data_IF_631891618805
#
_entry.id   IF_631891618805
#
_cell.length_a   1.000
_cell.length_b   1.000
_cell.length_c   1.000
_cell.angle_alpha   90.00
_cell.angle_beta   90.00
_cell.angle_gamma   90.00
#
_symmetry.space_group_name_H-M   'P 1'
#
loop_
_entity.id
_entity.type
_entity.pdbx_description
1 polymer ?
#
# COMPACT_ATOMS: atom_id res chain seq x y z
N UNK A 1 -37.98 0.82 -0.30
CA UNK A 1 -37.69 2.28 -0.75
C UNK A 1 -36.26 2.29 -0.48
N UNK A 2 -35.57 2.90 -1.57
CA UNK A 2 -34.29 3.28 -1.50
C UNK A 2 -33.93 4.55 -0.84
N UNK A 3 -33.18 4.28 0.20
CA UNK A 3 -32.38 5.81 0.94
C UNK A 3 -32.06 6.94 0.22
N UNK A 4 -32.93 8.21 0.59
CA UNK A 4 -32.70 9.15 0.05
C UNK A 4 -31.03 9.45 -0.06
N UNK A 5 -30.20 10.36 -0.65
CA UNK A 5 -28.53 10.56 -0.92
C UNK A 5 -27.86 10.83 0.61
N UNK A 6 -28.29 11.86 1.08
CA UNK A 6 -28.27 12.27 2.11
C UNK A 6 -28.24 11.28 3.68
N UNK A 7 -28.86 10.51 3.39
CA UNK A 7 -29.53 10.02 4.65
C UNK A 7 -28.10 8.48 4.52
N UNK A 8 -27.65 8.32 3.56
CA UNK A 8 -26.60 7.24 3.35
C UNK A 8 -25.00 7.42 4.37
N UNK A 9 -24.80 6.52 4.83
CA UNK A 9 -22.97 6.40 5.24
C UNK A 9 -22.15 5.68 4.26
N UNK A 10 -21.55 6.38 3.43
CA UNK A 10 -21.12 6.19 2.17
C UNK A 10 -19.68 5.58 2.48
N UNK A 11 -18.96 6.75 3.80
CA UNK A 11 -17.93 5.21 4.33
C UNK A 11 -17.57 4.49 4.74
N UNK A 12 -18.95 3.89 4.93
CA UNK A 12 -18.77 2.40 5.73
C UNK A 12 -18.44 1.37 4.44
N UNK A 13 -18.29 1.24 3.28
CA UNK A 13 -17.69 0.77 1.82
C UNK A 13 -16.29 0.90 2.15
N UNK A 14 -15.38 1.60 2.94
CA UNK A 14 -13.89 1.32 2.98
C UNK A 14 -13.45 0.25 4.15
N UNK A 15 -14.57 0.25 5.07
CA UNK A 15 -14.25 -0.70 6.26
C UNK A 15 -15.32 -2.10 5.49
N UNK A 16 -15.89 -2.15 5.00
CA UNK A 16 -16.22 -3.08 4.01
C UNK A 16 -15.37 -4.09 2.92
N UNK A 17 -14.40 -3.03 2.29
CA UNK A 17 -13.99 -3.91 1.33
C UNK A 17 -12.46 -4.33 1.38
N UNK A 18 -12.30 -4.34 3.27
CA UNK A 18 -11.34 -5.36 4.07
C UNK A 18 -11.88 -6.59 4.29
N UNK A 19 -12.89 -6.67 4.65
CA UNK A 19 -13.95 -8.31 5.25
C UNK A 19 -13.02 -9.33 4.21
N UNK A 20 -13.61 -10.32 4.79
CA UNK A 20 -12.96 -11.85 4.11
C UNK A 20 -13.26 -12.20 2.34
N UNK A 21 -14.38 -11.62 2.74
CA UNK A 21 -15.28 -11.97 1.50
C UNK A 21 -14.72 -10.92 0.06
N UNK A 22 -14.14 -10.20 0.08
CA UNK A 22 -12.96 -9.76 -1.06
C UNK A 22 -11.14 -9.80 -0.77
N UNK A 23 -10.88 -10.04 0.35
CA UNK A 23 -9.21 -10.74 0.65
C UNK A 23 -9.02 -12.19 0.15
N UNK A 24 -9.71 -12.80 0.04
CA UNK A 24 -9.91 -14.15 -0.16
C UNK A 24 -9.35 -14.66 -1.49
N UNK A 25 -10.36 -14.11 -2.97
CA UNK A 25 -10.00 -13.97 -4.13
C UNK A 25 -8.81 -13.46 -4.44
N UNK A 26 -7.60 -12.51 -3.64
CA UNK A 26 -6.65 -12.29 -4.31
C UNK A 26 -5.74 -13.00 -3.80
N UNK A 27 -6.81 -14.44 -2.48
CA UNK A 27 -4.81 -15.49 -2.33
C UNK A 27 -5.07 -16.42 -3.69
N UNK A 28 -5.65 -16.31 -4.74
CA UNK A 28 -5.59 -17.35 -5.36
C UNK A 28 -4.48 -16.94 -6.41
N UNK A 29 -3.85 -16.46 -6.63
CA UNK A 29 -2.70 -16.17 -6.93
C UNK A 29 -3.16 -15.66 -8.36
N UNK A 30 -4.42 -15.98 -8.85
CA UNK A 30 -5.10 -15.19 -10.31
C UNK A 30 -5.70 -13.85 -10.12
N UNK A 31 -4.91 -12.78 -10.25
CA UNK A 31 -5.00 -11.46 -10.03
C UNK A 31 -6.37 -11.25 -11.27
N UNK A 32 -7.48 -11.88 -11.05
CA UNK A 32 -8.81 -11.22 -11.64
C UNK A 32 -9.04 -9.89 -11.74
N UNK A 33 -9.08 -9.69 -13.22
CA UNK A 33 -8.95 -8.33 -13.66
C UNK A 33 -9.56 -7.20 -12.71
N UNK A 34 -8.61 -6.39 -11.63
CA UNK A 34 -9.52 -5.20 -10.85
C UNK A 34 -10.67 -4.74 -11.26
N UNK A 35 -10.76 -4.60 -12.79
CA UNK A 35 -12.34 -3.91 -12.63
C UNK A 35 -13.37 -5.17 -11.95
N UNK A 36 -12.97 -6.40 -12.36
CA UNK A 36 -13.96 -7.25 -11.96
C UNK A 36 -14.48 -7.21 -10.16
N UNK A 37 -13.03 -7.12 -9.69
CA UNK A 37 -12.90 -6.60 -7.94
C UNK A 37 -13.84 -5.48 -8.33
N UNK A 38 -13.75 -4.20 -8.80
CA UNK A 38 -14.28 -2.84 -8.49
C UNK A 38 -15.98 -3.44 -8.95
N UNK A 39 -16.08 -4.19 -10.05
CA UNK A 39 -18.00 -4.17 -10.50
C UNK A 39 -18.06 -5.10 -9.24
N UNK A 40 -17.62 -5.82 -8.41
CA UNK A 40 -18.29 -6.60 -7.16
C UNK A 40 -18.41 -5.78 -6.34
N UNK A 41 -17.25 -5.00 -5.73
CA UNK A 41 -17.76 -4.10 -4.60
C UNK A 41 -18.83 -2.91 -4.83
N UNK A 42 -18.74 -2.25 -5.87
CA UNK A 42 -19.25 -1.05 -6.44
C UNK A 42 -20.70 -0.84 -7.41
N UNK A 43 -20.98 -2.47 -7.62
CA UNK A 43 -22.26 -2.96 -8.20
C UNK A 43 -23.34 -2.65 -7.58
N UNK A 44 -24.39 -1.63 -7.98
CA UNK A 44 -25.69 -1.24 -7.16
C UNK A 44 -26.79 -1.82 -7.96
N UNK A 45 -27.80 -2.19 -7.19
CA UNK A 45 -29.36 -2.80 -7.40
C UNK A 45 -30.11 -1.42 -6.91
N UNK A 46 -31.18 -1.27 -7.88
CA UNK A 46 -32.04 0.00 -7.69
C UNK A 46 -33.46 -0.96 -8.00
N UNK A 47 -34.11 -1.03 -7.24
CA UNK A 47 -35.48 -1.19 -7.58
C UNK A 47 -37.04 -0.43 -7.91
N UNK A 48 -37.64 -0.53 -8.83
CA UNK A 48 -38.69 0.26 -9.84
C UNK A 48 -39.83 -0.08 -9.63
N UNK A 49 -40.71 -0.08 -9.19
CA UNK A 49 -42.56 -0.44 -9.83
C UNK A 49 -42.61 -0.59 -10.61
N UNK A 50 -43.17 -1.72 -11.03
CA UNK A 50 -43.89 -2.28 -13.06
C UNK A 50 -42.75 -2.92 -13.37
N UNK A 51 -43.29 -3.79 -14.87
CA UNK A 51 -43.18 -4.61 -15.03
C UNK A 51 -42.81 -4.55 -16.62
N UNK A 52 -43.24 -3.38 -17.28
CA UNK A 52 -43.50 -3.20 -18.49
C UNK A 52 -42.45 -1.62 -18.66
N UNK A 53 -41.68 -1.54 -18.37
CA UNK A 53 -40.35 -0.45 -18.31
C UNK A 53 -39.70 -0.27 -19.51
N UNK A 54 -39.45 1.28 -20.36
CA UNK A 54 -38.64 0.76 -20.88
C UNK A 54 -37.01 1.26 -20.45
N UNK A 55 -36.36 0.55 -20.66
CA UNK A 55 -34.85 0.53 -19.78
C UNK A 55 -34.21 1.65 -20.04
N UNK A 56 -34.32 2.19 -21.27
CA UNK A 56 -32.92 3.29 -21.30
C UNK A 56 -33.77 4.67 -20.75
N UNK A 57 -35.09 4.79 -21.38
CA UNK A 57 -35.85 5.70 -20.21
C UNK A 57 -35.35 5.78 -19.05
N UNK A 58 -35.84 4.83 -17.74
CA UNK A 58 -35.59 5.10 -17.13
C UNK A 58 -34.04 4.94 -16.39
N UNK A 59 -33.17 4.35 -16.86
CA UNK A 59 -32.19 4.91 -16.68
C UNK A 59 -31.82 6.11 -17.14
N UNK A 60 -32.16 6.81 -17.97
CA UNK A 60 -31.97 8.05 -18.04
C UNK A 60 -32.56 9.38 -16.86
N UNK A 61 -33.40 8.85 -15.97
CA UNK A 61 -34.06 9.41 -14.85
C UNK A 61 -33.06 8.95 -13.86
N UNK A 62 -32.10 8.36 -13.80
CA UNK A 62 -31.49 7.87 -12.55
C UNK A 62 -29.77 9.09 -12.33
N UNK A 63 -30.17 9.64 -11.48
CA UNK A 63 -28.50 10.47 -10.86
C UNK A 63 -27.82 9.37 -10.83
N UNK A 64 -26.82 9.12 -11.36
CA UNK A 64 -25.28 8.33 -11.24
C UNK A 64 -24.53 8.29 -10.21
N UNK A 65 -24.45 10.40 -10.21
CA UNK A 65 -23.42 10.80 -9.12
C UNK A 65 -23.77 10.50 -8.00
N UNK A 66 -25.33 10.22 -7.62
CA UNK A 66 -25.58 9.91 -6.19
C UNK A 66 -24.98 8.09 -5.57
N UNK A 67 -24.61 7.65 -6.68
CA UNK A 67 -23.97 6.36 -6.44
C UNK A 67 -22.62 5.83 -7.06
N UNK A 68 -22.28 7.45 -7.04
CA UNK A 68 -20.44 7.83 -7.02
C UNK A 68 -19.80 7.06 -8.38
N UNK A 69 -20.37 7.36 -9.42
CA UNK A 69 -20.26 7.21 -11.34
C UNK A 69 -19.79 8.78 -11.68
N UNK A 70 -18.64 9.20 -12.27
CA UNK A 70 -18.67 10.52 -12.84
C UNK A 70 -19.49 10.92 -14.17
N UNK A 71 -19.78 9.68 -14.76
CA UNK A 71 -20.01 9.81 -16.40
C UNK A 71 -21.25 8.14 -16.62
N UNK A 72 -21.90 9.33 -17.15
CA UNK A 72 -23.17 7.71 -17.85
C UNK A 72 -22.16 6.35 -18.69
N UNK A 73 -21.00 6.87 -19.57
CA UNK A 73 -20.04 6.25 -20.21
C UNK A 73 -19.28 5.06 -19.15
N UNK A 74 -19.03 5.19 -17.51
CA UNK A 74 -18.35 4.87 -16.71
C UNK A 74 -19.18 3.92 -16.47
N UNK A 75 -20.61 3.46 -16.57
CA UNK A 75 -21.58 2.75 -16.40
C UNK A 75 -22.10 1.44 -17.52
N UNK A 76 -22.28 0.14 -17.06
CA UNK A 76 -22.74 -0.42 -18.04
C UNK A 76 -24.25 -0.87 -16.83
N UNK A 77 -25.65 -0.79 -17.56
CA UNK A 77 -26.22 -0.89 -16.34
C UNK A 77 -27.25 -2.53 -17.22
N UNK A 78 -27.91 -3.17 -16.46
CA UNK A 78 -28.75 -4.21 -17.10
C UNK A 78 -30.52 -4.42 -16.17
N UNK A 79 -31.22 -4.62 -17.03
CA UNK A 79 -33.07 -4.48 -16.19
C UNK A 79 -33.14 -6.00 -16.58
N UNK A 80 -33.54 -6.33 -15.38
CA UNK A 80 -34.25 -7.71 -14.98
C UNK A 80 -35.94 -7.25 -14.17
N UNK A 81 -36.77 -7.89 -15.03
CA UNK A 81 -38.35 -7.84 -14.28
C UNK A 81 -38.38 -8.93 -13.71
N UNK A 82 -38.72 -8.75 -12.06
CA UNK A 82 -39.10 -9.74 -10.93
C UNK A 82 -40.71 -9.46 -11.07
N UNK A 83 -41.12 -10.51 -11.77
CA UNK A 83 -42.91 -10.87 -12.22
C UNK A 83 -43.39 -11.21 -11.12
N UNK A 84 -43.17 -11.42 -9.83
CA UNK A 84 -43.61 -11.95 -8.82
C UNK A 84 -43.01 -11.00 -7.84
N UNK A 85 -42.50 -9.92 -7.48
CA UNK A 85 -42.89 -8.69 -6.83
C UNK A 85 -43.56 -7.40 -7.44
N UNK A 86 -43.78 -7.79 -8.86
CA UNK A 86 -43.93 -6.32 -9.61
C UNK A 86 -43.20 -5.21 -9.97
N UNK A 87 -41.86 -5.81 -10.01
CA UNK A 87 -40.73 -4.57 -9.54
C UNK A 87 -40.03 -4.85 -11.22
N UNK A 88 -39.22 -4.20 -11.49
CA UNK A 88 -37.55 -4.09 -11.66
C UNK A 88 -36.90 -3.98 -11.24
N UNK A 89 -35.69 -4.86 -11.20
CA UNK A 89 -34.58 -4.58 -11.01
C UNK A 89 -33.25 -3.85 -12.20
N UNK A 90 -32.85 -2.86 -11.72
CA UNK A 90 -31.47 -2.16 -12.45
C UNK A 90 -29.87 -2.46 -11.78
N UNK A 91 -29.40 -3.35 -12.17
CA UNK A 91 -28.26 -3.20 -11.70
C UNK A 91 -26.87 -2.37 -12.53
N UNK A 92 -26.69 -1.50 -12.12
CA UNK A 92 -25.53 -0.45 -12.26
C UNK A 92 -24.32 -1.47 -12.13
N UNK A 93 -23.33 -1.30 -13.20
CA UNK A 93 -21.99 -2.36 -12.87
C UNK A 93 -20.91 -1.18 -13.54
N UNK A 94 -19.81 -0.97 -12.61
CA UNK A 94 -18.63 -0.23 -13.13
C UNK A 94 -17.87 -0.54 -14.33
N UNK A 95 -17.76 -0.08 -15.40
CA UNK A 95 -16.91 -0.06 -16.51
C UNK A 95 -15.39 0.56 -16.65
N UNK A 96 -15.32 1.97 -15.46
CA UNK A 96 -14.41 2.49 -15.24
C UNK A 96 -13.55 2.65 -14.09
N UNK A 97 -12.32 2.62 -13.52
CA UNK A 97 -11.50 2.25 -12.09
C UNK A 97 -10.79 3.79 -12.34
N UNK A 98 -11.57 4.10 -11.23
CA UNK A 98 -10.52 5.51 -10.64
C UNK A 98 -9.49 5.78 -9.77
N UNK A 99 -8.54 5.84 -10.61
CA UNK A 99 -7.32 6.19 -10.34
C UNK A 99 -7.16 7.66 -9.33
N UNK A 100 -6.51 7.06 -8.19
CA UNK A 100 -6.12 8.42 -7.17
C UNK A 100 -5.46 9.85 -7.73
N UNK A 101 -6.42 10.69 -7.92
CA UNK A 101 -5.80 11.92 -8.39
C UNK A 101 -5.43 13.05 -7.31
N UNK A 102 -5.53 12.80 -6.04
CA UNK A 102 -4.85 13.04 -4.68
C UNK A 102 -3.65 13.09 -4.50
N UNK A 103 -2.80 13.84 -4.37
CA UNK A 103 -1.22 13.66 -4.09
C UNK A 103 -1.16 13.09 -2.43
N UNK A 104 -1.48 11.32 -2.29
CA UNK A 104 -1.03 11.12 -1.32
C UNK A 104 -0.06 10.47 -1.33
N UNK A 105 0.96 10.47 -0.06
CA UNK A 105 1.87 10.22 0.12
C UNK A 105 1.85 8.36 0.53
N UNK A 106 1.84 7.88 0.03
CA UNK A 106 1.85 6.28 0.30
C UNK A 106 2.77 5.59 -0.06
N UNK A 107 3.19 4.37 0.83
CA UNK A 107 4.30 3.74 0.84
C UNK A 107 4.02 2.84 -0.82
N UNK A 108 5.38 2.27 -1.74
CA UNK A 108 5.38 1.66 -2.23
C UNK A 108 4.81 0.20 -1.76
N UNK A 109 3.84 -0.23 -2.83
CA UNK A 109 3.34 -1.50 -2.67
C UNK A 109 4.57 -2.88 -2.95
N UNK A 110 4.77 -3.40 -2.20
CA UNK A 110 5.90 -4.73 -1.96
C UNK A 110 5.44 -5.90 -2.64
N UNK A 111 3.97 -6.01 -3.15
CA UNK A 111 3.30 -7.52 -3.83
C UNK A 111 2.81 -6.73 -4.56
N UNK A 112 2.14 -7.36 -5.69
CA UNK A 112 0.81 -7.51 -6.71
C UNK A 112 -0.12 -7.15 -6.12
N UNK A 113 -0.30 -8.00 -5.06
CA UNK A 113 -2.19 -7.88 -3.85
C UNK A 113 -1.72 -6.59 -2.86
N UNK A 114 -0.73 -6.36 -2.62
CA UNK A 114 -0.58 -4.75 -2.06
C UNK A 114 -0.78 -3.99 -3.47
N UNK A 115 -0.47 -3.66 -4.50
CA UNK A 115 -0.85 -2.71 -5.59
C UNK A 115 -2.31 -2.73 -6.06
N UNK A 116 -2.70 -4.22 -5.86
CA UNK A 116 -4.41 -4.22 -6.49
C UNK A 116 -5.09 -2.93 -5.24
N UNK A 117 -4.63 -3.70 -4.11
CA UNK A 117 -5.35 -3.28 -3.14
C UNK A 117 -5.59 -1.69 -3.16
N UNK A 118 -4.17 -1.12 -3.27
CA UNK A 118 -4.12 0.12 -3.44
C UNK A 118 -4.90 0.85 -4.36
N UNK A 119 -5.10 -0.16 -5.66
CA UNK A 119 -6.16 0.68 -6.69
C UNK A 119 -7.38 0.27 -6.17
N UNK A 120 -8.22 -0.49 -5.24
CA UNK A 120 -9.29 -0.83 -4.64
C UNK A 120 -9.74 0.68 -3.96
N UNK A 121 -8.69 0.99 -3.23
CA UNK A 121 -8.86 2.05 -2.19
C UNK A 121 -8.89 3.06 -3.10
N UNK A 122 -8.09 3.26 -3.68
CA UNK A 122 -7.86 4.94 -4.99
C UNK A 122 -9.48 4.46 -5.28
N UNK A 123 -9.91 4.05 -6.05
CA UNK A 123 -11.37 3.52 -6.71
C UNK A 123 -12.47 4.18 -5.61
N UNK A 124 -12.49 3.35 -4.32
CA UNK A 124 -12.98 3.76 -3.62
C UNK A 124 -12.92 5.03 -2.91
N UNK A 125 -12.01 5.56 -2.41
CA UNK A 125 -12.35 7.08 -2.45
C UNK A 125 -12.52 7.90 -3.65
N UNK A 126 -12.08 7.97 -4.79
CA UNK A 126 -12.69 8.83 -5.62
C UNK A 126 -14.01 8.36 -6.21
N UNK A 127 -14.57 7.82 -5.83
CA UNK A 127 -16.07 7.10 -5.92
C UNK A 127 -16.92 8.42 -4.79
N UNK A 128 -15.97 8.05 -3.79
CA UNK A 128 -16.55 8.68 -2.50
C UNK A 128 -16.63 10.56 -2.85
N UNK A 129 -15.63 10.83 -2.78
CA UNK A 129 -15.80 12.27 -3.80
C UNK A 129 -17.02 12.73 -4.52
N UNK A 130 -17.12 11.55 -5.77
CA UNK A 130 -18.21 11.62 -6.58
C UNK A 130 -19.64 12.51 -5.98
N UNK A 131 -20.02 11.33 -4.97
CA UNK A 131 -20.76 10.95 -4.28
C UNK A 131 -20.89 12.04 -3.26
N UNK A 132 -19.96 12.59 -2.28
CA UNK A 132 -20.35 13.81 -1.58
C UNK A 132 -20.68 15.05 -2.42
N UNK A 133 -19.97 15.37 -3.12
CA UNK A 133 -19.96 16.47 -4.63
C UNK A 133 -21.40 16.69 -4.92
N UNK A 134 -22.06 15.25 -5.61
CA UNK A 134 -23.14 14.94 -5.58
C UNK A 134 -24.29 16.09 -4.18
N UNK A 135 -24.24 15.23 -2.97
CA UNK A 135 -24.77 16.11 -1.94
C UNK A 135 -24.68 17.77 -1.66
N UNK A 136 -23.52 18.18 -2.40
CA UNK A 136 -23.63 19.38 -1.96
C UNK A 136 -24.29 20.59 -3.11
N UNK A 137 -24.42 19.40 -4.35
CA UNK A 137 -25.06 19.68 -5.48
C UNK A 137 -26.98 19.48 -5.55
N UNK A 138 -27.42 18.78 -4.84
CA UNK A 138 -28.71 17.95 -5.16
C UNK A 138 -29.53 18.03 -3.83
N UNK A 139 -28.59 18.43 -2.69
CA UNK A 139 -29.83 18.54 -1.87
C UNK A 139 -30.70 19.56 -1.70
N UNK A 140 -31.68 19.14 -1.16
CA UNK A 140 -32.83 20.15 -0.93
C UNK A 140 -32.54 21.35 0.34
N UNK A 141 -32.16 21.27 0.79
CA UNK A 141 -31.65 21.90 1.99
C UNK A 141 -30.50 22.21 3.00
N UNK A 142 -29.86 22.82 3.25
CA UNK A 142 -28.53 22.79 4.32
C UNK A 142 -28.70 22.11 5.24
N UNK A 143 -29.29 21.43 5.92
CA UNK A 143 -30.02 20.93 6.82
C UNK A 143 -29.89 19.00 6.44
N UNK A 144 -29.75 18.76 5.32
CA UNK A 144 -30.16 17.54 4.58
C UNK A 144 -28.04 17.30 4.59
N UNK A 145 -27.58 18.11 4.33
CA UNK A 145 -25.96 18.25 4.00
C UNK A 145 -25.69 18.45 5.08
N UNK A 146 -25.82 19.33 5.99
CA UNK A 146 -25.36 18.63 7.39
C UNK A 146 -25.46 17.38 8.03
N UNK A 147 -27.09 16.98 8.17
CA UNK A 147 -27.03 15.45 8.35
C UNK A 147 -26.02 14.28 7.70
N UNK A 148 -26.00 14.34 5.95
CA UNK A 148 -24.69 13.88 5.45
C UNK A 148 -23.50 14.04 6.05
N UNK A 149 -22.94 15.08 6.14
CA UNK A 149 -21.52 15.21 6.84
C UNK A 149 -21.10 15.02 7.94
N UNK A 150 -22.17 15.64 9.05
CA UNK A 150 -22.19 15.16 10.42
C UNK A 150 -22.19 12.91 10.47
N UNK A 151 -22.72 12.38 9.57
CA UNK A 151 -23.20 10.90 9.26
C UNK A 151 -21.81 10.62 9.52
N UNK A 152 -21.38 10.76 8.17
CA UNK A 152 -20.08 10.71 7.18
C UNK A 152 -18.68 10.69 8.12
N UNK A 153 -18.75 12.18 8.59
CA UNK A 153 -17.35 12.02 9.27
C UNK A 153 -17.42 11.28 10.42
N UNK A 154 -18.73 11.97 11.25
CA UNK A 154 -18.53 10.68 12.49
C UNK A 154 -18.49 9.34 12.35
N UNK A 155 -18.96 8.45 11.12
CA UNK A 155 -18.23 7.05 11.22
C UNK A 155 -17.18 7.00 10.37
N UNK A 156 -16.27 7.82 9.58
CA UNK A 156 -14.89 8.45 9.46
C UNK A 156 -14.19 8.15 10.75
N UNK A 157 -14.31 9.39 11.74
CA UNK A 157 -13.63 8.97 13.00
C UNK A 157 -13.85 7.80 13.52
N UNK A 158 -14.76 7.10 13.67
CA UNK A 158 -15.15 5.44 14.32
C UNK A 158 -14.16 4.86 13.69
N UNK A 159 -14.18 4.57 12.22
CA UNK A 159 -13.59 3.79 11.42
C UNK A 159 -11.85 4.03 11.61
N UNK A 160 -11.20 5.24 11.75
CA UNK A 160 -9.72 5.57 12.24
C UNK A 160 -9.25 4.87 13.44
N UNK A 161 -10.38 4.60 14.22
CA UNK A 161 -10.11 4.10 15.78
C UNK A 161 -10.18 2.84 15.76
N UNK A 162 -11.26 1.82 14.76
CA UNK A 162 -11.60 0.37 14.65
C UNK A 162 -10.03 0.25 13.53
N UNK A 163 -10.14 1.37 12.87
CA UNK A 163 -8.62 0.81 12.42
C UNK A 163 -7.36 0.75 12.74
N UNK A 164 -7.08 1.32 13.58
CA UNK A 164 -5.84 1.17 14.89
C UNK A 164 -6.28 0.20 15.36
N UNK A 165 -6.85 -0.25 16.36
CA UNK A 165 -7.32 -1.50 16.93
C UNK A 165 -7.71 -2.91 16.02
N UNK A 166 -7.31 -2.74 14.35
CA UNK A 166 -7.45 -3.38 13.50
C UNK A 166 -5.51 -3.62 13.38
N UNK A 167 -5.23 -2.53 13.42
CA UNK A 167 -3.61 -2.86 12.74
C UNK A 167 -2.65 -3.45 14.56
N UNK A 168 -3.19 -3.31 15.69
CA UNK A 168 -2.74 -3.87 16.99
C UNK A 168 -2.63 -5.21 17.06
N UNK A 169 -3.99 -5.60 16.66
CA UNK A 169 -4.17 -7.48 16.42
C UNK A 169 -3.75 -8.05 15.63
N UNK A 170 -3.28 -7.48 13.63
CA UNK A 170 -2.78 -8.12 12.71
C UNK A 170 -1.41 -7.70 13.19
N UNK A 171 -0.65 -6.98 14.21
CA UNK A 171 0.59 -6.85 14.28
C UNK A 171 1.47 -8.04 14.69
N UNK A 172 0.40 -9.05 15.55
CA UNK A 172 0.68 -9.70 16.49
C UNK A 172 0.17 -11.56 15.78
N UNK A 173 -0.34 -11.00 14.73
CA UNK A 173 -0.61 -12.39 14.15
C UNK A 173 -0.47 -12.57 12.84
N UNK A 174 -0.35 -11.45 12.04
CA UNK A 174 -0.55 -11.43 10.83
C UNK A 174 0.46 -11.40 9.72
N UNK A 175 0.56 -11.65 8.53
CA UNK A 175 1.70 -11.83 7.53
C UNK A 175 2.46 -10.51 7.31
N UNK A 176 3.14 -10.02 6.98
CA UNK A 176 3.65 -8.58 6.10
C UNK A 176 2.63 -7.74 5.13
N UNK A 177 2.21 -8.47 4.68
CA UNK A 177 1.24 -8.33 3.55
C UNK A 177 -0.18 -8.31 3.97
N UNK A 178 -0.99 -8.48 5.00
CA UNK A 178 -2.01 -8.35 5.49
C UNK A 178 -1.88 -7.43 6.38
N UNK A 179 -0.51 -6.78 7.57
CA UNK A 179 -0.28 -5.66 7.93
C UNK A 179 -0.05 -4.65 6.83
N UNK A 180 0.53 -4.39 5.57
CA UNK A 180 0.26 -3.59 4.36
C UNK A 180 -1.08 -3.31 4.48
N UNK A 181 -2.05 -4.35 4.26
CA UNK A 181 -2.95 -3.91 3.46
C UNK A 181 -4.15 -2.89 5.15
N UNK A 182 -3.81 -3.34 5.47
CA UNK A 182 -4.45 -2.64 7.35
C UNK A 182 -3.68 -1.15 7.25
N UNK A 183 -2.42 -1.30 6.96
CA UNK A 183 -1.76 0.60 7.12
C UNK A 183 -2.14 1.26 5.64
N UNK A 184 -2.42 0.69 4.39
CA UNK A 184 -3.17 0.91 3.75
C UNK A 184 -4.58 2.16 4.03
N UNK A 185 -4.61 1.04 4.58
CA UNK A 185 -6.34 1.33 4.40
C UNK A 185 -6.56 2.48 5.39
N UNK A 186 -5.59 2.13 6.62
CA UNK A 186 -5.61 3.25 7.93
C UNK A 186 -5.40 4.56 7.11
N UNK A 187 -4.44 4.95 6.28
CA UNK A 187 -4.39 5.92 5.43
C UNK A 187 -5.14 6.34 4.63
N UNK A 188 -5.92 5.85 3.95
CA UNK A 188 -7.27 6.22 3.13
C UNK A 188 -8.02 6.67 4.13
N UNK A 189 -8.54 6.43 5.30
CA UNK A 189 -9.47 6.47 5.96
C UNK A 189 -9.25 7.67 6.46
N UNK A 190 -7.85 8.17 7.23
CA UNK A 190 -7.48 9.35 7.38
C UNK A 190 -7.44 10.18 7.03
N UNK A 191 -7.13 9.67 5.06
CA UNK A 191 -7.44 10.75 3.97
C UNK A 191 -8.91 11.05 3.96
N UNK A 192 -10.05 10.49 4.20
CA UNK A 192 -11.43 10.53 3.56
C UNK A 192 -11.65 11.38 5.15
N UNK A 193 -11.61 10.67 5.97
CA UNK A 193 -11.86 12.05 7.46
C UNK A 193 -11.49 13.16 7.02
N UNK A 194 -10.40 13.76 6.62
CA UNK A 194 -9.80 15.17 6.17
C UNK A 194 -10.70 15.60 4.87
N UNK A 195 -11.00 15.16 3.65
CA UNK A 195 -11.52 15.29 2.90
C UNK A 195 -12.78 15.39 3.33
N UNK A 196 -13.39 14.89 4.21
CA UNK A 196 -15.00 15.43 4.38
C UNK A 196 -15.24 16.23 5.16
N UNK A 197 -13.98 16.19 6.34
CA UNK A 197 -14.32 17.84 7.32
C UNK A 197 -13.78 19.11 6.11
N UNK A 198 -12.71 18.68 5.38
CA UNK A 198 -12.44 20.07 4.44
C UNK A 198 -13.34 20.41 3.98
N UNK A 199 -14.22 19.36 2.86
CA UNK A 199 -15.27 20.16 2.30
C UNK A 199 -16.67 19.90 3.06
N UNK A 200 -16.91 19.47 3.92
CA UNK A 200 -18.04 20.18 4.39
C UNK A 200 -17.83 21.36 5.82
N UNK A 201 -16.73 21.64 5.96
CA UNK A 201 -16.34 22.61 6.88
C UNK A 201 -17.40 23.84 7.17
N UNK A 202 -18.33 24.15 6.31
CA UNK A 202 -19.36 25.31 6.86
C UNK A 202 -20.50 24.71 6.74
N UNK A 203 -20.63 23.20 6.84
CA UNK A 203 -21.70 22.23 7.72
C UNK A 203 -21.73 21.36 8.78
N UNK A 204 -20.67 21.56 9.44
CA UNK A 204 -19.98 20.67 9.94
C UNK A 204 -19.07 21.50 11.53
N UNK A 205 -20.05 21.93 12.49
CA UNK A 205 -19.10 22.36 13.76
C UNK A 205 -18.39 21.54 14.72
N UNK A 206 -18.29 20.15 15.03
CA UNK A 206 -17.39 19.78 15.65
C UNK A 206 -16.30 19.99 15.69
N UNK A 207 -15.57 19.54 16.61
CA UNK A 207 -13.92 19.40 16.79
C UNK A 207 -12.70 19.26 15.53
N UNK A 208 -12.42 19.83 14.48
CA UNK A 208 -11.93 19.37 13.68
C UNK A 208 -10.63 18.60 13.80
N UNK A 209 -10.21 17.48 13.49
CA UNK A 209 -8.85 16.39 13.87
C UNK A 209 -7.75 16.66 12.82
N UNK A 210 -6.38 17.07 13.10
CA UNK A 210 -5.40 17.19 12.47
C UNK A 210 -4.54 16.29 12.02
N UNK A 211 -4.46 16.41 10.69
CA UNK A 211 -3.93 14.98 9.94
C UNK A 211 -3.16 14.71 10.41
N UNK A 212 -2.32 15.28 10.91
CA UNK A 212 -0.98 14.91 11.89
C UNK A 212 -1.14 14.26 13.02
N UNK A 213 -1.90 14.25 13.56
CA UNK A 213 -2.28 13.46 15.07
C UNK A 213 -2.52 12.12 14.89
N UNK A 214 -3.95 11.88 13.83
CA UNK A 214 -4.15 11.08 13.44
C UNK A 214 -2.86 9.96 12.63
N UNK A 215 -1.94 10.69 12.12
CA UNK A 215 -1.00 9.58 11.79
C UNK A 215 0.28 9.56 12.45
N UNK A 216 -0.22 10.40 13.72
CA UNK A 216 0.96 10.08 14.32
C UNK A 216 1.03 9.29 15.55
N UNK A 217 -0.51 9.15 16.08
CA UNK A 217 -1.47 8.36 16.60
C UNK A 217 -1.18 6.64 15.99
N UNK A 218 -0.87 7.05 14.42
CA UNK A 218 -1.34 5.30 13.99
C UNK A 218 0.40 4.79 13.63
N UNK A 219 1.05 5.67 13.51
CA UNK A 219 2.61 5.39 13.70
C UNK A 219 2.79 4.88 15.36
N UNK A 220 2.68 5.67 16.44
CA UNK A 220 2.95 5.19 17.67
C UNK A 220 2.28 3.43 17.54
N UNK A 221 1.24 3.21 16.93
CA UNK A 221 0.66 1.74 17.51
C UNK A 221 1.49 1.35 16.08
N UNK A 222 2.13 1.42 15.51
CA UNK A 222 2.67 0.81 14.48
C UNK A 222 4.15 0.48 14.76
N UNK A 223 4.70 -0.66 15.15
CA UNK A 223 5.85 -1.39 15.34
C UNK A 223 6.75 -1.32 13.37
N UNK A 224 6.82 -0.14 13.02
CA UNK A 224 7.68 0.02 12.05
C UNK A 224 8.83 -1.18 11.24
N UNK A 225 9.22 -1.80 12.45
CA UNK A 225 10.78 -2.58 12.16
C UNK A 225 9.14 -3.85 11.37
N UNK A 226 7.99 -4.34 12.04
CA UNK A 226 7.87 -5.46 11.18
C UNK A 226 7.20 -5.19 9.98
N UNK A 227 7.02 -3.97 9.52
CA UNK A 227 6.31 -3.50 7.71
C UNK A 227 7.66 -3.42 6.98
N UNK A 228 8.33 -3.20 7.78
CA UNK A 228 9.43 -1.92 6.80
C UNK A 228 11.08 -2.80 6.88
N UNK A 229 11.25 -3.68 7.81
CA UNK A 229 12.04 -4.71 7.09
C UNK A 229 12.32 -5.01 6.03
N UNK A 230 12.97 -4.59 5.45
CA UNK A 230 13.82 -4.94 3.99
C UNK A 230 13.44 -6.69 4.36
N UNK A 231 12.99 -7.38 3.10
CA UNK A 231 13.42 -8.38 3.30
C UNK A 231 14.98 -8.96 2.96
N UNK A 232 15.48 -8.77 4.69
CA UNK A 232 16.60 -9.52 4.78
C UNK A 232 16.38 -10.74 4.47
N UNK A 233 16.61 -10.94 2.61
CA UNK A 233 16.55 -12.67 2.15
C UNK A 233 17.76 -12.93 2.96
N UNK A 234 17.25 -14.13 3.86
CA UNK A 234 17.96 -15.22 4.13
C UNK A 234 17.27 -15.90 3.25
N UNK A 235 18.12 -16.22 2.41
CA UNK A 235 18.42 -16.89 1.06
C UNK A 235 17.85 -18.27 1.52
N UNK A 236 16.36 -18.46 1.12
CA UNK A 236 15.72 -19.24 0.72
C UNK A 236 16.15 -19.61 -0.56
N UNK A 237 17.07 -20.71 -1.07
CA UNK A 237 17.36 -21.26 -2.49
C UNK A 237 15.79 -21.33 -3.07
N UNK A 238 16.46 -20.33 -4.30
CA UNK A 238 15.20 -20.77 -5.58
C UNK A 238 16.30 -20.23 -6.57
N UNK A 239 16.51 -21.69 -7.02
CA UNK A 239 16.99 -21.03 -8.86
C UNK A 239 16.08 -20.28 -9.77
N UNK A 240 16.76 -19.62 -9.57
CA UNK A 240 16.92 -18.37 -11.50
C UNK A 240 17.13 -17.93 -11.90
N UNK A 241 18.20 -17.01 -12.34
CA UNK A 241 18.80 -16.19 -13.14
C UNK A 241 18.12 -14.44 -12.86
N UNK A 242 18.92 -13.77 -12.20
CA UNK A 242 18.75 -12.79 -12.28
C UNK A 242 20.89 -13.01 -11.95
N UNK A 243 21.45 -12.60 -13.05
CA UNK A 243 23.10 -12.78 -12.12
C UNK A 243 23.53 -11.81 -11.60
N UNK A 244 23.56 -12.11 -10.41
CA UNK A 244 24.54 -11.18 -9.57
C UNK A 244 25.66 -10.36 -9.76
N UNK A 245 25.87 -9.49 -10.11
CA UNK A 245 27.10 -8.77 -10.71
C UNK A 245 28.53 -8.77 -9.39
N UNK A 246 28.87 -10.16 -9.43
CA UNK A 246 30.24 -9.80 -8.65
C UNK A 246 31.47 -9.70 -9.39
N UNK A 247 32.10 -8.41 -8.67
CA UNK A 247 33.64 -8.59 -9.29
C UNK A 247 34.31 -9.19 -9.26
N UNK A 248 34.92 -9.79 -10.27
CA UNK A 248 36.04 -10.52 -10.57
C UNK A 248 37.71 -9.73 -10.08
N UNK A 249 37.86 -10.49 -9.00
CA UNK A 249 39.43 -10.01 -8.35
C UNK A 249 40.60 -11.06 -9.19
N UNK A 250 41.08 -10.68 -10.09
CA UNK A 250 42.08 -11.29 -11.06
C UNK A 250 43.31 -11.53 -10.32
N UNK A 251 43.86 -10.64 -8.84
CA UNK A 251 44.83 -11.23 -8.08
C UNK A 251 44.62 -11.71 -7.00
N UNK A 252 45.14 -12.00 -5.90
CA UNK A 252 45.85 -12.57 -4.97
C UNK A 252 44.34 -12.19 -4.05
N UNK A 253 43.52 -13.05 -2.96
CA UNK A 253 42.48 -13.03 -2.76
C UNK A 253 43.18 -12.10 -1.09
N UNK A 254 44.48 -12.39 -0.71
CA UNK A 254 44.79 -12.30 0.66
C UNK A 254 45.88 -9.91 0.28
N UNK A 255 46.03 -10.08 -1.02
CA UNK A 255 46.26 -8.95 -1.50
C UNK A 255 45.44 -7.59 -1.11
N UNK A 256 44.05 -8.08 -1.41
CA UNK A 256 42.72 -6.99 -1.58
C UNK A 256 42.57 -7.45 0.00
N UNK A 257 42.45 -8.43 0.86
CA UNK A 257 41.77 -8.16 2.23
C UNK A 257 43.22 -7.49 2.98
N UNK A 258 44.51 -7.50 2.83
CA UNK A 258 45.39 -6.47 3.08
C UNK A 258 45.16 -5.35 2.81
N UNK A 259 44.56 -5.23 1.77
CA UNK A 259 44.40 -3.36 1.58
C UNK A 259 43.22 -2.57 2.35
N UNK A 260 41.95 -3.36 2.39
CA UNK A 260 41.15 -2.91 3.25
C UNK A 260 41.31 -2.76 4.50
N UNK A 261 42.04 -3.83 4.91
CA UNK A 261 42.84 -4.00 6.26
C UNK A 261 43.99 -2.88 6.77
N UNK A 262 44.80 -2.18 5.12
CA UNK A 262 45.17 -0.85 5.56
C UNK A 262 44.40 0.32 5.64
N UNK A 263 43.57 0.21 5.10
CA UNK A 263 42.85 1.52 5.07
C UNK A 263 41.93 1.27 6.86
N UNK A 264 41.85 0.41 7.24
CA UNK A 264 41.04 0.28 8.13
C UNK A 264 41.27 1.00 9.27
N UNK A 265 42.96 0.84 9.03
CA UNK A 265 44.11 1.25 10.21
C UNK A 265 44.87 2.29 9.79
N UNK A 266 44.66 2.82 8.63
CA UNK A 266 45.30 3.95 8.44
C UNK A 266 44.19 5.80 8.59
N UNK A 267 45.01 6.53 9.30
CA UNK A 267 44.45 7.98 9.96
C UNK A 267 44.91 9.12 8.94
N UNK A 268 43.53 9.92 8.65
CA UNK A 268 44.05 11.45 7.98
C UNK A 268 42.97 12.12 8.68
N UNK A 269 43.72 13.13 9.65
CA UNK A 269 43.31 14.09 10.61
C UNK A 269 42.76 13.41 11.66
N UNK A 270 43.65 12.31 12.18
CA UNK A 270 42.74 12.05 13.60
C UNK A 270 41.69 10.95 13.15
N UNK A 271 41.34 10.83 11.97
CA UNK A 271 40.13 9.69 12.02
C UNK A 271 40.78 8.77 11.09
N UNK A 272 39.69 7.04 11.38
CA UNK A 272 40.38 6.37 10.71
C UNK A 272 39.94 6.36 8.94
N UNK A 273 40.90 6.41 8.00
CA UNK A 273 40.36 6.55 6.69
C UNK A 273 39.18 5.73 5.98
N UNK A 274 39.14 4.29 6.90
CA UNK A 274 37.91 3.63 7.00
C UNK A 274 37.35 2.98 7.73
N UNK A 275 35.86 3.58 7.98
CA UNK A 275 35.39 3.24 9.34
C UNK A 275 34.25 1.88 9.16
N UNK A 276 34.94 1.19 9.61
CA UNK A 276 33.99 -0.86 9.33
C UNK A 276 34.48 -1.33 10.52
N UNK A 277 33.77 -2.84 10.59
CA UNK A 277 34.68 -3.43 11.39
C UNK A 277 34.69 -4.95 10.61
N UNK A 278 35.72 -5.65 11.21
CA UNK A 278 35.91 -6.68 10.33
C UNK A 278 34.83 -7.80 9.91
N UNK A 279 33.70 -7.75 10.42
CA UNK A 279 32.79 -8.44 9.55
C UNK A 279 32.17 -7.93 8.45
N UNK A 280 31.98 -6.44 8.43
CA UNK A 280 31.97 -6.12 7.36
C UNK A 280 32.59 -5.93 5.91
N UNK A 281 34.05 -6.42 6.21
CA UNK A 281 35.10 -6.43 4.98
C UNK A 281 34.67 -7.71 5.02
N UNK A 282 34.46 -8.79 5.85
CA UNK A 282 34.40 -10.31 5.28
C UNK A 282 33.45 -10.11 4.89
N UNK A 283 32.27 -9.46 4.52
CA UNK A 283 30.61 -9.56 4.12
C UNK A 283 30.69 -8.44 2.75
N UNK A 284 31.18 -7.70 2.79
CA UNK A 284 31.51 -7.28 1.33
C UNK A 284 31.97 -7.77 0.34
N UNK A 285 33.87 -8.85 0.87
CA UNK A 285 34.36 -9.47 0.09
C UNK A 285 34.04 -10.75 -0.32
N UNK A 286 33.16 -11.64 0.87
CA UNK A 286 32.31 -12.82 0.18
C UNK A 286 31.13 -12.40 -0.39
N UNK A 287 30.03 -11.72 -0.90
CA UNK A 287 29.37 -12.01 -1.04
C UNK A 287 29.10 -10.65 -2.67
N UNK A 288 30.06 -9.55 -3.03
CA UNK A 288 30.42 -8.93 -4.09
C UNK A 288 31.50 -9.33 -4.37
N UNK A 289 32.49 -10.07 -4.18
CA UNK A 289 33.91 -10.72 -5.25
C UNK A 289 34.16 -11.78 -5.85
N UNK A 290 34.27 -12.64 -6.48
CA UNK A 290 34.65 -13.53 -6.77
C UNK A 290 36.11 -14.12 -6.89
N UNK A 291 37.03 -14.69 -6.84
CA UNK A 291 38.25 -14.99 -7.35
C UNK A 291 38.48 -14.96 -9.44
N UNK A 292 39.39 -15.10 -9.30
CA UNK A 292 40.26 -15.13 -10.55
C UNK A 292 39.52 -16.31 -11.42
N UNK A 293 38.67 -17.69 -10.94
CA UNK A 293 38.30 -18.69 -11.99
C UNK A 293 36.62 -18.49 -11.48
N UNK A 294 35.94 -17.67 -10.79
CA UNK A 294 34.79 -17.11 -10.62
C UNK A 294 34.38 -17.60 -9.32
N UNK A 295 35.18 -18.69 -8.44
CA UNK A 295 34.84 -18.97 -7.43
C UNK A 295 34.22 -17.80 -5.86
N UNK A 296 33.75 -18.49 -5.30
CA UNK A 296 33.06 -17.57 -3.34
C UNK A 296 34.43 -17.37 -2.95
N UNK A 297 34.58 -15.87 -2.73
CA UNK A 297 36.16 -16.04 -1.73
C UNK A 297 35.41 -16.49 -0.36
N UNK A 298 36.55 -17.20 0.41
CA UNK A 298 36.08 -18.33 1.29
C UNK A 298 36.06 -17.17 2.58
N UNK A 299 35.16 -17.10 3.92
CA UNK A 299 34.86 -16.20 4.76
C UNK A 299 36.01 -16.58 5.58
N UNK A 300 36.36 -18.11 5.81
CA UNK A 300 37.59 -18.14 6.92
C UNK A 300 38.96 -17.75 6.03
N UNK A 301 39.27 -17.20 5.06
CA UNK A 301 40.39 -17.10 4.11
C UNK A 301 40.43 -15.62 5.05
N UNK A 302 39.07 -14.66 4.13
CA UNK A 302 39.25 -13.49 4.37
C UNK A 302 39.68 -12.94 5.91
N UNK A 303 38.43 -13.71 6.98
CA UNK A 303 38.70 -13.34 8.16
C UNK A 303 39.64 -13.42 9.04
N UNK A 304 40.69 -14.63 8.36
CA UNK A 304 41.90 -14.74 9.00
C UNK A 304 43.16 -13.94 8.81
N UNK A 305 43.26 -13.29 7.66
CA UNK A 305 43.65 -11.94 6.75
C UNK A 305 43.30 -10.85 7.67
N UNK A 306 42.32 -10.49 8.51
CA UNK A 306 41.68 -9.60 9.61
C UNK A 306 42.04 -9.22 10.61
N UNK A 307 42.42 -11.08 11.30
CA UNK A 307 42.58 -10.74 12.35
C UNK A 307 44.24 -10.26 13.10
N UNK A 308 44.08 -9.52 13.75
CA UNK A 308 45.53 -8.82 14.04
C UNK A 308 46.54 -9.35 14.54
N UNK A 309 46.36 -10.23 15.39
CA UNK A 309 47.61 -11.69 15.70
C UNK A 309 48.35 -12.50 14.23
N UNK A 310 47.36 -12.36 13.63
CA UNK A 310 47.57 -12.98 12.06
C UNK A 310 48.43 -12.20 10.93
N UNK A 311 49.48 -11.08 11.54
CA UNK A 311 50.29 -10.52 10.22
C UNK A 311 51.36 -11.32 9.56
N UNK A 312 51.45 -12.83 9.27
CA UNK A 312 52.14 -13.56 8.66
C UNK A 312 50.80 -14.13 7.26
N UNK A 313 49.44 -13.65 7.52
CA UNK A 313 48.62 -13.79 6.20
C UNK A 313 48.49 -12.64 5.45
N UNK A 314 48.53 -11.51 5.97
CA UNK A 314 49.06 -10.28 5.26
C UNK A 314 49.88 -10.28 4.51
N UNK A 315 49.65 -9.65 2.74
CA UNK A 315 50.92 -9.73 1.98
C UNK A 315 51.78 -8.89 2.62
N UNK A 316 53.01 -8.51 1.80
CA UNK A 316 54.69 -8.10 1.75
C UNK A 316 54.94 -7.88 0.82
N UNK A 317 56.02 -6.97 1.01
CA UNK A 317 56.77 -6.13 -0.38
C UNK A 317 55.66 -5.69 -1.80
N UNK A 318 56.63 -6.40 -2.29
CA UNK A 318 55.72 -5.88 -4.01
C UNK A 318 54.99 -6.47 -4.18
N UNK A 319 53.94 -7.38 -3.41
CA UNK A 319 52.63 -7.51 -3.15
C UNK A 319 51.60 -7.33 -3.12
N UNK A 320 51.98 -6.31 -1.66
CA UNK A 320 51.28 -5.62 -1.23
C UNK A 320 50.61 -4.19 -2.28
N UNK A 321 49.37 -4.07 -2.14
CA UNK A 321 49.05 -2.41 -2.87
C UNK A 321 49.77 -1.43 -2.18
N UNK A 322 49.87 -0.44 -2.67
CA UNK A 322 50.23 1.11 -2.08
C UNK A 322 49.62 2.06 -2.15
N UNK A 323 49.11 2.43 -1.53
CA UNK A 323 48.01 3.49 -1.33
C UNK A 323 49.20 4.51 -1.05
N UNK A 324 49.09 5.68 -2.20
CA UNK A 324 50.07 6.90 -2.73
C UNK A 324 49.16 8.06 -2.08
#
# INVERSE_FOLDING_TARGET
MTKKPWQRIDVNLLGDITKKEYCEDANSGNPRNLLEIIQRIHSIEIIISGLDLNKRKEFDKINIKEFGFRERNDVKFDMIPDVFACESKITMIPKTVYYLEDKIILPDPFSKKGEMWLSVMADAFERLKVKAENILHSADNFKNIELYAVKNIQMARRMCYESKVKMEKIQKHGSKEAMFIVYIQNLFIINVLMYMQNMFSNFYSEEVHSKYDLKLELFETMNMGKIMEPEVDYIKKTDNTEKEMKFKWNGQINTLVTYLYDLMNMKIDNEFLLETTNNDVVHLLTNFFVDKNGNPMKESTVSTCLKDGKVEKRVKGKKRIEIK
#
